data_IF_162975976546
#
_entry.id   IF_162975976546
#
_cell.length_a   1.000
_cell.length_b   1.000
_cell.length_c   1.000
_cell.angle_alpha   90.00
_cell.angle_beta   90.00
_cell.angle_gamma   90.00
#
_symmetry.space_group_name_H-M   'P 1'
#
loop_
_entity.id
_entity.type
_entity.pdbx_description
1 polymer ?
#
# COMPACT_ATOMS: atom_id res chain seq x y z
N UNK A 1 54.82 -35.78 -50.89
CA UNK A 1 53.50 -35.97 -50.33
C UNK A 1 52.14 -35.13 -50.56
N UNK A 2 51.54 -35.32 -50.91
CA UNK A 2 50.54 -36.34 -50.34
C UNK A 2 49.11 -34.73 -49.68
N UNK A 3 48.26 -34.44 -49.89
CA UNK A 3 46.85 -35.20 -50.64
C UNK A 3 46.33 -35.84 -49.14
N UNK A 4 45.09 -35.48 -48.18
CA UNK A 4 43.98 -34.69 -49.50
C UNK A 4 42.84 -34.07 -48.17
N UNK A 5 42.03 -33.17 -48.95
CA UNK A 5 40.25 -33.78 -48.78
C UNK A 5 39.91 -33.60 -47.56
N UNK A 6 39.05 -32.81 -46.80
CA UNK A 6 37.67 -32.12 -47.01
C UNK A 6 36.79 -32.70 -46.22
N UNK A 7 35.64 -32.41 -46.14
CA UNK A 7 34.46 -32.78 -45.17
C UNK A 7 34.09 -32.10 -44.02
N UNK A 8 33.27 -31.09 -43.79
CA UNK A 8 31.50 -30.73 -44.69
C UNK A 8 30.75 -30.59 -43.54
N UNK A 9 30.38 -29.27 -43.74
CA UNK A 9 28.64 -28.50 -43.06
C UNK A 9 28.01 -29.12 -42.34
N UNK A 10 26.96 -28.40 -41.68
CA UNK A 10 26.80 -28.21 -40.62
C UNK A 10 25.26 -28.96 -40.21
N UNK A 11 25.18 -29.18 -39.28
CA UNK A 11 23.94 -29.79 -38.24
C UNK A 11 22.99 -28.64 -37.19
N UNK A 12 22.33 -27.83 -37.93
CA UNK A 12 21.21 -27.03 -37.03
C UNK A 12 20.24 -27.76 -36.38
N UNK A 13 20.03 -27.48 -35.58
CA UNK A 13 19.19 -28.55 -34.58
C UNK A 13 17.84 -27.07 -34.16
N UNK A 14 16.77 -27.27 -34.72
CA UNK A 14 15.84 -26.76 -34.43
C UNK A 14 15.15 -27.29 -33.09
N UNK A 15 15.26 -26.97 -32.21
CA UNK A 15 14.47 -27.59 -30.93
C UNK A 15 13.02 -26.75 -30.78
N UNK A 16 11.61 -27.34 -31.63
CA UNK A 16 10.97 -26.49 -31.63
C UNK A 16 10.08 -26.61 -30.12
N UNK A 17 9.35 -25.37 -29.27
CA UNK A 17 8.20 -25.67 -28.69
C UNK A 17 7.41 -26.15 -29.07
N UNK A 18 6.57 -27.12 -28.33
CA UNK A 18 5.31 -27.86 -29.07
C UNK A 18 4.27 -26.78 -28.91
N UNK A 19 2.72 -26.87 -29.71
CA UNK A 19 1.87 -25.72 -29.54
C UNK A 19 1.26 -25.94 -27.79
N UNK A 20 0.44 -24.98 -27.38
CA UNK A 20 -0.80 -24.97 -25.82
C UNK A 20 -1.27 -26.03 -26.24
N UNK A 21 -1.48 -26.90 -25.18
CA UNK A 21 -2.52 -27.93 -24.81
C UNK A 21 -3.91 -26.84 -24.46
N UNK A 22 -4.99 -27.28 -25.88
CA UNK A 22 -6.37 -27.14 -25.74
C UNK A 22 -6.77 -28.57 -25.07
N UNK A 23 -8.10 -28.47 -24.16
CA UNK A 23 -8.69 -29.87 -24.04
C UNK A 23 -10.12 -29.81 -23.63
N UNK A 24 -11.29 -30.00 -24.55
CA UNK A 24 -12.39 -30.19 -24.55
C UNK A 24 -12.56 -31.09 -22.77
N UNK A 25 -14.09 -30.83 -21.84
CA UNK A 25 -15.12 -30.66 -22.40
C UNK A 25 -15.79 -31.89 -22.29
N UNK A 26 -16.09 -32.52 -21.55
CA UNK A 26 -17.40 -33.18 -20.98
C UNK A 26 -17.41 -34.78 -21.23
N UNK A 27 -18.30 -35.36 -20.39
CA UNK A 27 -18.69 -36.59 -20.41
C UNK A 27 -17.67 -37.74 -19.77
N UNK A 28 -18.30 -38.97 -19.04
CA UNK A 28 -19.35 -39.15 -18.51
C UNK A 28 -19.33 -38.77 -16.08
N UNK A 29 -20.00 -38.71 -16.23
CA UNK A 29 -21.66 -39.76 -16.22
C UNK A 29 -21.37 -41.13 -15.59
N UNK A 30 -21.82 -41.52 -14.67
CA UNK A 30 -22.98 -42.01 -13.44
C UNK A 30 -22.83 -41.50 -11.94
N UNK A 31 -23.99 -42.49 -11.31
CA UNK A 31 -24.20 -42.80 -9.79
C UNK A 31 -24.69 -41.45 -9.27
N UNK A 32 -26.23 -41.37 -8.73
CA UNK A 32 -26.84 -41.87 -8.29
C UNK A 32 -27.24 -41.85 -6.15
N UNK A 33 -27.59 -40.53 -6.12
CA UNK A 33 -28.55 -41.14 -4.75
C UNK A 33 -29.70 -39.82 -4.34
N UNK A 34 -30.92 -40.38 -4.36
CA UNK A 34 -32.13 -39.23 -4.47
C UNK A 34 -32.45 -38.10 -3.55
N UNK A 35 -32.92 -36.89 -3.66
CA UNK A 35 -34.11 -36.65 -2.83
C UNK A 35 -34.87 -35.99 -3.96
N UNK A 36 -36.17 -35.82 -4.00
CA UNK A 36 -37.47 -35.14 -4.20
C UNK A 36 -38.40 -35.03 -3.09
N UNK A 37 -39.12 -33.94 -2.99
CA UNK A 37 -39.76 -32.53 -4.57
C UNK A 37 -40.38 -31.70 -3.27
N UNK A 38 -40.95 -30.51 -3.82
CA UNK A 38 -41.95 -30.00 -4.97
C UNK A 38 -40.67 -28.47 -5.28
N UNK A 39 -40.92 -27.96 -6.69
CA UNK A 39 -42.31 -27.14 -7.55
C UNK A 39 -43.21 -26.51 -7.26
N UNK A 40 -43.86 -25.54 -7.07
CA UNK A 40 -43.84 -24.77 -8.75
C UNK A 40 -44.19 -23.76 -8.59
N UNK A 41 -45.20 -23.20 -9.85
CA UNK A 41 -44.89 -21.61 -10.16
C UNK A 41 -45.97 -20.48 -10.41
N UNK A 42 -45.45 -19.41 -10.40
CA UNK A 42 -46.11 -17.93 -11.04
C UNK A 42 -45.03 -17.10 -11.09
N UNK A 43 -45.48 -16.15 -12.43
CA UNK A 43 -45.23 -16.05 -13.30
C UNK A 43 -45.77 -14.30 -14.29
N UNK A 44 -45.46 -13.68 -15.23
CA UNK A 44 -45.78 -12.88 -16.11
C UNK A 44 -44.87 -11.69 -14.68
N UNK A 45 -44.32 -10.60 -15.20
CA UNK A 45 -45.28 -9.92 -16.47
C UNK A 45 -44.21 -9.04 -17.41
N UNK A 46 -44.58 -8.25 -18.44
CA UNK A 46 -43.53 -8.14 -19.01
C UNK A 46 -44.09 -6.02 -20.05
N UNK A 47 -43.28 -5.27 -19.67
CA UNK A 47 -43.45 -3.70 -19.87
C UNK A 47 -42.34 -3.45 -20.53
N UNK A 48 -42.26 -2.35 -21.63
CA UNK A 48 -41.13 -1.46 -22.56
C UNK A 48 -41.83 -0.22 -22.09
N UNK A 49 -40.41 0.79 -21.72
CA UNK A 49 -40.61 2.20 -22.18
C UNK A 49 -39.14 2.33 -22.63
N UNK A 50 -39.55 3.42 -23.63
CA UNK A 50 -38.51 3.65 -23.86
C UNK A 50 -37.59 5.04 -23.30
N UNK A 51 -36.26 5.73 -23.94
CA UNK A 51 -35.53 6.56 -23.38
C UNK A 51 -36.01 8.02 -23.82
N UNK A 52 -36.07 8.69 -22.98
CA UNK A 52 -36.59 10.18 -23.40
C UNK A 52 -35.64 11.26 -23.59
N UNK A 53 -35.73 12.09 -24.75
CA UNK A 53 -34.75 12.61 -25.54
C UNK A 53 -34.98 14.72 -25.57
N UNK A 54 -34.60 15.11 -24.26
CA UNK A 54 -34.58 16.51 -24.16
C UNK A 54 -33.18 16.62 -23.19
N UNK A 55 -32.62 17.87 -23.29
CA UNK A 55 -32.81 18.94 -23.89
C UNK A 55 -31.19 19.87 -24.12
N UNK A 56 -30.56 20.61 -25.13
CA UNK A 56 -29.71 21.10 -25.27
C UNK A 56 -29.92 22.45 -24.94
N UNK A 57 -29.00 23.00 -23.54
CA UNK A 57 -28.95 24.72 -23.14
C UNK A 57 -27.49 24.40 -23.00
N UNK A 58 -26.99 26.19 -23.65
CA UNK A 58 -26.41 27.12 -23.42
C UNK A 58 -24.79 26.73 -23.17
N UNK A 59 -23.49 27.05 -23.43
CA UNK A 59 -22.22 27.34 -22.71
C UNK A 59 -22.39 28.43 -21.96
N UNK A 60 -22.30 27.91 -20.94
CA UNK A 60 -21.58 29.54 -19.60
C UNK A 60 -20.45 29.19 -19.08
N UNK A 61 -19.59 30.29 -19.95
CA UNK A 61 -18.36 30.29 -19.85
C UNK A 61 -17.41 31.20 -18.48
N UNK A 62 -18.03 30.56 -17.36
CA UNK A 62 -17.67 30.65 -16.00
C UNK A 62 -16.00 30.68 -15.68
N UNK A 63 -15.40 31.92 -15.53
CA UNK A 63 -13.91 31.54 -15.24
C UNK A 63 -14.11 31.57 -13.78
N UNK A 64 -12.99 31.13 -12.95
CA UNK A 64 -12.86 31.04 -11.76
C UNK A 64 -12.33 31.92 -11.47
N UNK A 65 -12.92 33.13 -10.69
CA UNK A 65 -12.44 33.96 -10.35
C UNK A 65 -11.47 34.06 -8.95
N UNK A 66 -10.85 34.74 -8.56
CA UNK A 66 -9.71 33.93 -7.70
C UNK A 66 -10.82 34.72 -6.32
N UNK A 67 -10.45 33.70 -5.13
CA UNK A 67 -11.25 33.79 -3.73
C UNK A 67 -11.69 32.41 -3.24
N UNK A 68 -10.73 31.47 -3.54
CA UNK A 68 -11.24 30.25 -3.10
C UNK A 68 -10.57 29.79 -1.36
N UNK A 69 -11.10 30.76 -0.60
CA UNK A 69 -10.89 29.91 1.17
C UNK A 69 -11.95 28.73 0.86
N UNK A 70 -11.75 27.97 0.26
CA UNK A 70 -11.97 26.76 0.79
C UNK A 70 -11.74 25.98 2.44
N UNK A 71 -12.62 25.56 2.82
CA UNK A 71 -11.76 24.84 4.05
C UNK A 71 -11.09 23.60 3.63
N UNK A 72 -10.04 23.55 5.03
CA UNK A 72 -9.24 22.86 4.79
C UNK A 72 -8.93 21.16 4.28
N UNK A 73 -10.41 20.77 4.77
CA UNK A 73 -11.10 19.65 4.23
C UNK A 73 -11.27 19.72 2.94
N UNK A 74 -11.68 20.52 2.18
CA UNK A 74 -12.23 20.71 0.69
C UNK A 74 -10.52 20.84 0.24
N UNK A 75 -9.76 21.20 0.49
CA UNK A 75 -8.07 21.28 0.30
C UNK A 75 -7.77 19.78 -0.67
N UNK A 76 -7.97 19.56 1.05
CA UNK A 76 -7.41 17.73 0.80
C UNK A 76 -8.62 16.41 0.37
N UNK A 77 -9.57 17.14 -0.06
CA UNK A 77 -10.52 16.00 -1.05
C UNK A 77 -10.29 16.43 -2.61
N UNK A 78 -9.93 17.63 -2.46
CA UNK A 78 -9.54 18.15 -4.41
C UNK A 78 -8.27 17.93 -4.34
N UNK A 79 -7.22 17.43 -3.74
CA UNK A 79 -5.60 16.79 -3.99
C UNK A 79 -5.98 15.29 -3.82
N UNK A 80 -6.87 14.73 -3.04
CA UNK A 80 -6.98 13.38 -3.60
C UNK A 80 -7.76 13.16 -4.67
N UNK A 81 -8.76 13.63 -5.21
CA UNK A 81 -9.56 13.99 -6.16
C UNK A 81 -8.62 13.61 -7.51
N UNK A 82 -7.56 15.06 -7.46
CA UNK A 82 -6.57 15.27 -8.18
C UNK A 82 -5.86 13.79 -8.52
N UNK A 83 -5.10 13.42 -7.16
CA UNK A 83 -4.08 12.32 -7.14
C UNK A 83 -5.10 10.78 -7.88
N UNK A 84 -6.44 10.85 -7.76
CA UNK A 84 -6.55 9.31 -8.10
C UNK A 84 -7.20 9.58 -9.65
N UNK A 85 -7.68 10.78 -10.35
CA UNK A 85 -8.23 11.08 -11.96
C UNK A 85 -7.33 10.87 -12.66
N UNK A 86 -5.77 10.55 -12.27
CA UNK A 86 -4.99 9.96 -13.08
C UNK A 86 -4.22 8.91 -12.70
N UNK A 87 -4.78 7.58 -11.98
CA UNK A 87 -4.93 6.46 -11.52
C UNK A 87 -5.07 5.17 -13.32
N UNK A 88 -3.47 4.50 -13.28
CA UNK A 88 -4.08 3.47 -14.20
C UNK A 88 -3.74 2.19 -13.46
N UNK A 89 -3.78 2.17 -12.14
CA UNK A 89 -3.97 1.16 -10.85
C UNK A 89 -5.21 1.50 -10.13
N UNK A 90 -6.26 0.69 -10.72
CA UNK A 90 -7.50 0.88 -9.37
C UNK A 90 -6.86 -0.27 -8.23
N UNK A 91 -7.49 1.06 -6.56
CA UNK A 91 -7.22 0.06 -5.77
C UNK A 91 -8.19 -1.21 -5.13
N UNK A 92 -7.55 -2.75 -5.05
CA UNK A 92 -8.43 -3.81 -5.01
C UNK A 92 -8.80 -3.82 -3.10
N UNK A 93 -9.51 -4.14 -2.98
CA UNK A 93 -10.34 -4.87 -1.95
C UNK A 93 -9.30 -5.86 -1.45
N UNK A 94 -8.73 -5.62 0.00
CA UNK A 94 -7.46 -6.14 0.45
C UNK A 94 -8.44 -6.42 2.69
N UNK A 95 -8.19 -8.22 2.39
CA UNK A 95 -8.80 -8.39 3.71
C UNK A 95 -7.95 -7.62 4.95
N UNK A 96 -9.00 -7.87 5.89
CA UNK A 96 -8.06 -6.96 7.07
C UNK A 96 -7.30 -7.90 7.87
N UNK A 97 -7.63 -9.09 7.31
CA UNK A 97 -6.79 -10.06 8.21
C UNK A 97 -5.42 -9.84 7.46
N UNK A 98 -4.68 -9.92 6.76
CA UNK A 98 -3.60 -10.09 5.28
C UNK A 98 -3.34 -8.51 5.87
N UNK A 99 -3.69 -7.95 5.93
CA UNK A 99 -2.80 -6.58 6.15
C UNK A 99 -2.72 -6.47 7.78
N UNK A 100 -3.24 -7.20 8.62
CA UNK A 100 -2.48 -7.32 10.04
C UNK A 100 -1.76 -7.98 10.32
N UNK A 101 -1.49 -9.02 9.62
CA UNK A 101 -0.77 -9.69 9.81
C UNK A 101 0.95 -9.46 8.84
N UNK A 102 0.76 -9.09 7.99
CA UNK A 102 1.61 -7.68 6.78
C UNK A 102 2.39 -6.94 8.13
N UNK A 103 1.38 -6.24 8.90
CA UNK A 103 2.00 -5.66 9.49
C UNK A 103 2.91 -5.53 11.15
N UNK A 104 2.28 -7.12 11.35
CA UNK A 104 2.59 -7.88 12.79
C UNK A 104 4.00 -8.59 12.33
N UNK A 105 4.13 -8.87 11.24
CA UNK A 105 5.44 -9.50 10.20
C UNK A 105 6.34 -8.40 10.47
N UNK A 106 6.24 -7.42 9.65
CA UNK A 106 7.02 -6.32 9.35
C UNK A 106 7.19 -5.59 10.96
N UNK A 107 6.77 -5.32 12.08
CA UNK A 107 7.19 -5.10 13.39
C UNK A 107 7.96 -6.35 14.01
N UNK A 108 7.99 -7.60 13.87
CA UNK A 108 8.61 -8.07 14.14
C UNK A 108 10.33 -8.13 13.65
N UNK A 109 10.20 -8.19 12.09
CA UNK A 109 11.83 -7.63 11.18
C UNK A 109 11.83 -6.49 11.86
N UNK A 110 11.21 -5.31 12.11
CA UNK A 110 12.12 -4.21 12.60
C UNK A 110 12.00 -3.78 13.84
N UNK A 111 12.08 -5.38 14.97
CA UNK A 111 12.64 -5.43 16.11
C UNK A 111 13.29 -6.13 16.02
N UNK A 112 13.74 -7.26 15.48
CA UNK A 112 15.02 -7.64 15.01
C UNK A 112 16.03 -6.88 14.54
N UNK A 113 15.72 -5.96 13.37
CA UNK A 113 16.76 -4.92 13.57
C UNK A 113 16.92 -3.83 14.28
N UNK A 114 16.44 -3.81 14.94
CA UNK A 114 16.35 -2.99 16.36
C UNK A 114 17.10 -3.35 17.08
N UNK A 115 17.08 -4.96 17.94
CA UNK A 115 18.06 -5.36 18.34
C UNK A 115 19.49 -5.43 17.66
N UNK A 116 19.54 -5.99 16.44
CA UNK A 116 21.20 -5.48 15.76
C UNK A 116 21.84 -4.38 15.62
N UNK A 117 20.66 -3.38 15.58
CA UNK A 117 21.11 -2.54 15.36
C UNK A 117 21.62 -1.70 17.10
N UNK A 118 21.23 -2.25 18.17
CA UNK A 118 21.60 -2.16 19.63
C UNK A 118 22.85 -2.24 19.97
N UNK A 119 23.94 -3.25 18.96
CA UNK A 119 25.14 -3.43 18.82
C UNK A 119 26.15 -2.50 18.25
N UNK A 120 25.23 -1.39 17.38
CA UNK A 120 25.88 -0.37 17.04
C UNK A 120 26.23 0.99 17.57
N UNK A 121 28.04 1.09 17.67
CA UNK A 121 28.20 2.21 18.85
C UNK A 121 27.58 3.53 18.40
N UNK A 122 26.15 4.05 18.05
CA UNK A 122 25.66 5.04 17.82
C UNK A 122 24.01 4.91 18.94
N UNK A 123 24.25 4.32 19.94
CA UNK A 123 23.31 4.63 20.47
C UNK A 123 22.26 5.70 21.34
N UNK A 124 23.18 6.74 21.42
CA UNK A 124 23.18 7.58 21.72
C UNK A 124 22.37 8.55 21.48
N UNK A 125 22.30 8.52 19.66
CA UNK A 125 21.42 8.81 18.64
C UNK A 125 20.23 7.97 17.96
N UNK A 126 21.01 6.76 17.63
CA UNK A 126 20.01 5.40 16.94
C UNK A 126 19.62 4.90 18.09
N UNK A 127 18.56 5.01 18.69
CA UNK A 127 17.85 3.80 19.71
C UNK A 127 17.05 3.40 19.40
N UNK A 128 16.95 1.68 20.09
CA UNK A 128 16.07 1.33 19.53
C UNK A 128 14.86 1.29 19.52
N UNK A 129 14.03 2.15 20.47
CA UNK A 129 12.54 3.02 19.84
C UNK A 129 12.39 3.56 18.64
N UNK A 130 13.75 4.19 17.84
CA UNK A 130 13.48 5.16 17.03
C UNK A 130 13.86 4.43 15.95
N UNK A 131 14.54 2.88 15.48
CA UNK A 131 15.26 2.00 14.91
C UNK A 131 14.11 1.38 14.45
N UNK A 132 12.61 1.31 15.25
CA UNK A 132 11.47 0.38 14.78
C UNK A 132 10.71 1.04 13.94
N UNK A 133 10.63 2.85 14.43
CA UNK A 133 9.09 3.52 13.44
C UNK A 133 10.27 4.12 12.14
N UNK A 134 11.57 4.06 11.78
CA UNK A 134 12.23 4.54 10.89
C UNK A 134 12.44 2.96 10.18
N UNK A 135 12.54 2.29 10.45
CA UNK A 135 12.43 0.75 9.58
C UNK A 135 11.21 0.65 9.02
N UNK A 136 10.40 1.00 9.54
CA UNK A 136 8.54 1.01 9.27
C UNK A 136 8.68 1.50 7.91
N UNK A 137 8.71 3.03 8.70
CA UNK A 137 8.71 4.00 7.44
C UNK A 137 9.37 3.86 6.11
N UNK A 138 10.80 3.48 6.22
CA UNK A 138 11.36 3.04 4.96
C UNK A 138 10.96 1.86 4.34
N UNK A 139 11.06 0.84 4.70
CA UNK A 139 11.04 -1.05 4.39
C UNK A 139 9.79 -0.82 2.86
N UNK A 140 9.10 -0.14 2.84
CA UNK A 140 7.86 -0.16 1.46
C UNK A 140 9.03 0.65 0.37
N UNK A 141 10.16 1.26 0.18
CA UNK A 141 10.92 2.11 -0.75
C UNK A 141 11.67 1.05 -1.15
N UNK A 142 12.63 0.51 -0.19
CA UNK A 142 13.32 -0.61 -0.54
C UNK A 142 12.76 -1.91 -0.89
N UNK A 143 11.89 -2.35 -0.96
CA UNK A 143 11.47 -3.74 -1.44
C UNK A 143 10.94 -3.17 -2.49
N UNK A 144 10.77 -2.39 -3.62
CA UNK A 144 9.83 -1.61 -4.34
C UNK A 144 8.42 -1.81 -4.28
N UNK A 145 8.04 -1.65 -2.96
CA UNK A 145 6.71 -1.75 -2.17
C UNK A 145 5.87 -2.50 -1.63
N UNK A 146 7.38 -3.73 -1.36
CA UNK A 146 6.87 -5.22 -0.95
C UNK A 146 7.33 -5.27 0.12
N UNK A 147 7.31 -4.51 1.66
CA UNK A 147 7.91 -4.91 2.85
C UNK A 147 7.29 -6.20 3.47
N UNK A 148 8.38 -6.97 3.99
CA UNK A 148 8.54 -8.34 4.30
C UNK A 148 6.97 -9.01 4.53
N UNK A 149 6.41 -8.16 5.46
CA UNK A 149 4.90 -8.85 6.12
C UNK A 149 4.48 -8.71 4.60
N UNK A 150 4.36 -7.90 3.74
CA UNK A 150 3.46 -7.58 2.89
C UNK A 150 3.99 -8.48 1.75
N UNK A 151 5.14 -8.93 1.11
CA UNK A 151 5.39 -10.12 0.42
C UNK A 151 5.00 -10.84 0.63
N UNK A 152 5.02 -11.54 2.08
CA UNK A 152 4.92 -12.93 2.54
C UNK A 152 3.39 -13.17 2.52
N UNK A 153 2.48 -11.85 2.78
CA UNK A 153 1.12 -11.92 2.38
C UNK A 153 -0.06 -11.77 0.80
N UNK A 154 1.53 -11.69 -0.10
CA UNK A 154 1.27 -11.24 -1.56
C UNK A 154 0.62 -10.49 -1.69
N UNK A 155 1.06 -9.16 -0.98
CA UNK A 155 0.61 -7.79 -0.74
C UNK A 155 1.88 -6.99 -1.74
N UNK A 156 1.33 -5.90 -2.52
CA UNK A 156 2.08 -4.40 -2.89
C UNK A 156 2.13 -3.71 -2.59
N UNK A 157 2.70 -2.52 -2.63
CA UNK A 157 2.11 -1.19 -3.33
C UNK A 157 2.75 -0.30 -4.39
N UNK A 158 2.07 0.19 -4.96
CA UNK A 158 2.17 0.74 -6.17
C UNK A 158 1.93 2.30 -6.19
N UNK A 159 2.52 2.96 -6.94
CA UNK A 159 1.68 4.57 -7.37
C UNK A 159 0.67 4.17 -8.11
N UNK A 160 -0.64 4.71 -7.63
CA UNK A 160 -1.65 4.95 -8.74
C UNK A 160 -1.41 5.09 -10.33
N UNK A 161 -0.69 6.22 -10.47
CA UNK A 161 -0.38 7.03 -11.49
C UNK A 161 0.47 6.15 -12.53
N UNK A 162 1.52 5.21 -12.10
CA UNK A 162 2.48 4.15 -12.72
C UNK A 162 2.29 2.97 -12.76
N UNK A 163 1.93 2.46 -11.64
CA UNK A 163 1.71 0.72 -11.81
C UNK A 163 2.62 0.18 -10.96
N UNK A 164 4.44 1.36 -10.73
CA UNK A 164 5.47 1.04 -10.25
C UNK A 164 5.63 0.93 -8.77
N UNK A 165 6.66 0.76 -8.05
CA UNK A 165 7.07 1.06 -6.73
C UNK A 165 7.07 2.46 -6.41
N UNK A 166 6.32 2.27 -4.73
CA UNK A 166 6.28 4.27 -4.80
C UNK A 166 7.36 4.94 -4.48
N UNK A 167 7.32 5.90 -5.07
CA UNK A 167 9.01 6.93 -4.75
C UNK A 167 9.26 6.99 -3.09
N UNK A 168 10.32 7.40 -2.78
CA UNK A 168 10.74 7.61 -1.70
C UNK A 168 9.65 9.08 -0.43
N UNK A 169 9.19 9.43 -1.80
CA UNK A 169 8.19 10.97 -1.12
C UNK A 169 7.47 10.23 -0.89
N UNK A 170 6.32 9.29 -1.97
CA UNK A 170 5.39 8.61 -1.54
C UNK A 170 5.00 7.78 -0.04
N UNK A 171 6.02 6.60 -0.15
CA UNK A 171 6.20 5.85 0.92
C UNK A 171 6.83 6.90 2.72
N UNK A 172 7.44 8.27 2.19
CA UNK A 172 7.29 9.23 3.63
C UNK A 172 6.04 10.01 4.06
N UNK A 173 5.35 10.21 2.72
CA UNK A 173 4.04 10.73 2.96
C UNK A 173 2.90 9.68 3.12
N UNK A 174 2.90 8.83 3.14
CA UNK A 174 2.22 7.87 3.42
C UNK A 174 1.96 7.26 5.21
N UNK A 175 3.41 6.76 5.06
CA UNK A 175 3.73 6.48 6.66
C UNK A 175 3.95 6.80 7.58
N UNK A 176 4.81 8.91 7.28
CA UNK A 176 4.47 9.80 8.57
C UNK A 176 2.65 10.05 8.76
N UNK A 177 1.89 9.53 8.13
CA UNK A 177 0.38 9.79 8.46
C UNK A 177 0.26 8.96 9.41
N UNK A 178 1.24 7.95 9.62
CA UNK A 178 0.70 6.55 10.66
C UNK A 178 1.84 6.73 11.74
N UNK A 179 3.10 7.04 11.39
CA UNK A 179 4.43 7.07 12.29
C UNK A 179 5.07 8.48 12.70
N UNK A 180 4.10 9.45 12.00
CA UNK A 180 4.94 10.77 12.21
C UNK A 180 5.05 10.98 13.57
N UNK A 181 4.18 10.95 14.49
CA UNK A 181 4.06 11.56 15.62
C UNK A 181 4.61 10.54 16.32
N UNK A 182 4.75 9.18 16.32
CA UNK A 182 6.02 8.61 16.82
C UNK A 182 7.38 8.98 17.24
N UNK A 183 7.92 8.96 15.78
CA UNK A 183 9.22 9.83 15.20
C UNK A 183 8.93 11.02 15.51
N UNK A 184 8.23 11.80 15.87
CA UNK A 184 8.22 13.37 16.53
C UNK A 184 8.41 13.03 17.84
N UNK A 185 8.01 12.37 18.71
CA UNK A 185 8.18 12.72 20.02
C UNK A 185 9.45 11.77 19.99
N UNK A 186 10.00 10.52 19.51
CA UNK A 186 11.17 10.08 19.63
C UNK A 186 12.25 10.82 19.47
N UNK A 187 12.34 11.61 18.09
CA UNK A 187 13.09 12.97 18.06
C UNK A 187 13.02 14.09 18.97
N UNK A 188 12.36 14.19 19.18
CA UNK A 188 11.97 15.52 20.17
C UNK A 188 12.82 15.14 21.93
N UNK A 189 12.66 13.88 22.42
CA UNK A 189 12.93 13.35 23.65
C UNK A 189 14.56 13.00 22.77
N UNK A 190 15.24 12.99 22.09
CA UNK A 190 16.62 13.24 21.87
C UNK A 190 17.04 14.44 22.07
N UNK A 191 16.36 15.55 21.18
CA UNK A 191 16.72 16.70 21.27
C UNK A 191 16.70 17.42 22.45
N UNK A 192 15.61 17.28 23.16
CA UNK A 192 15.71 17.48 24.65
C UNK A 192 17.15 17.09 25.68
N UNK A 193 17.06 15.79 25.30
CA UNK A 193 18.55 15.14 26.05
C UNK A 193 19.38 15.77 25.90
N UNK A 194 20.12 16.66 24.24
CA UNK A 194 20.76 17.25 23.93
C UNK A 194 20.82 18.23 24.65
N UNK A 195 19.68 19.23 24.74
CA UNK A 195 19.85 20.75 25.97
C UNK A 195 19.98 20.02 27.37
N UNK A 196 19.58 18.98 27.56
CA UNK A 196 19.39 18.72 29.06
C UNK A 196 20.66 18.67 29.89
N UNK A 197 21.69 18.29 28.59
CA UNK A 197 22.89 18.10 29.18
C UNK A 197 24.09 19.39 29.74
N UNK A 198 22.94 20.84 28.67
CA UNK A 198 24.15 22.04 28.59
C UNK A 198 22.96 22.89 29.67
N UNK A 199 21.65 23.01 30.13
CA UNK A 199 20.73 23.21 30.89
C UNK A 199 20.17 22.82 31.95
N UNK A 200 20.48 23.41 33.26
CA UNK A 200 19.85 23.20 34.19
C UNK A 200 18.12 23.10 34.57
N UNK A 201 17.42 23.02 33.15
CA UNK A 201 16.02 23.48 32.97
C UNK A 201 14.85 22.86 33.25
N UNK A 202 15.52 21.33 34.17
CA UNK A 202 14.89 20.22 34.66
C UNK A 202 13.21 20.35 34.58
N UNK A 203 12.77 21.03 35.10
CA UNK A 203 11.12 21.05 35.32
C UNK A 203 10.43 21.54 34.41
N UNK A 204 11.15 22.71 33.03
CA UNK A 204 9.81 22.94 32.31
C UNK A 204 10.67 22.06 31.18
N UNK A 205 11.54 21.29 30.95
CA UNK A 205 11.57 20.11 29.56
C UNK A 205 10.84 18.67 30.47
N UNK A 206 10.94 18.52 31.83
CA UNK A 206 9.73 17.23 32.15
C UNK A 206 8.55 17.52 32.03
N UNK A 207 8.01 18.83 32.09
CA UNK A 207 6.58 19.56 31.73
C UNK A 207 6.03 19.03 30.00
N UNK A 208 7.05 19.93 29.22
CA UNK A 208 7.12 19.75 27.94
C UNK A 208 7.07 18.19 27.54
N UNK A 209 7.93 17.00 28.23
CA UNK A 209 8.04 15.98 27.77
C UNK A 209 6.69 15.18 27.92
N UNK A 210 6.17 15.56 29.23
CA UNK A 210 4.80 14.82 29.36
C UNK A 210 3.43 15.55 28.90
N UNK A 211 3.80 16.90 28.37
CA UNK A 211 2.89 17.10 27.15
C UNK A 211 2.70 16.40 26.35
N UNK A 212 3.97 16.57 25.37
CA UNK A 212 4.07 15.65 24.17
C UNK A 212 3.84 14.73 24.57
N UNK A 213 3.68 13.46 25.05
CA UNK A 213 3.51 12.14 25.80
C UNK A 213 1.98 12.26 25.24
N UNK A 214 1.00 13.78 26.02
CA UNK A 214 -0.40 12.90 26.43
C UNK A 214 -0.66 13.59 24.70
N UNK A 215 -0.31 14.14 23.90
CA UNK A 215 -1.13 15.04 22.72
C UNK A 215 -0.48 13.40 21.80
N UNK A 216 0.49 13.15 22.25
CA UNK A 216 0.84 11.70 21.03
C UNK A 216 0.26 10.23 21.74
N UNK A 217 -0.65 10.61 23.14
CA UNK A 217 -1.63 9.13 23.70
C UNK A 217 -2.78 9.39 22.68
N UNK A 218 -3.14 10.44 23.02
CA UNK A 218 -4.33 11.28 21.64
C UNK A 218 -4.10 11.27 20.79
N UNK A 219 -3.30 11.26 19.90
CA UNK A 219 -3.18 10.77 18.36
C UNK A 219 -3.03 9.41 17.85
N UNK A 220 -2.65 8.52 18.93
CA UNK A 220 -2.50 7.05 18.50
C UNK A 220 -4.06 6.69 19.32
N UNK A 221 -4.62 6.77 19.95
CA UNK A 221 -6.38 6.93 20.56
C UNK A 221 -7.21 6.91 19.56
N UNK A 222 -6.75 8.13 18.48
CA UNK A 222 -7.82 8.24 17.56
C UNK A 222 -7.23 8.31 16.32
N UNK A 223 -6.40 8.30 15.80
CA UNK A 223 -5.66 8.70 13.81
C UNK A 223 -5.44 7.11 13.83
N UNK A 224 -4.76 6.50 14.90
CA UNK A 224 -4.47 4.75 14.71
C UNK A 224 -5.70 4.02 14.42
N UNK A 225 -6.61 4.10 15.63
CA UNK A 225 -8.34 3.34 14.95
C UNK A 225 -8.49 4.01 14.40
N UNK A 226 -8.97 5.37 13.77
CA UNK A 226 -9.66 6.19 12.66
C UNK A 226 -8.68 5.62 11.18
N UNK A 227 -7.71 5.20 11.13
CA UNK A 227 -6.91 4.92 10.05
C UNK A 227 -6.84 3.49 9.62
N UNK A 228 -7.08 2.63 10.38
CA UNK A 228 -7.54 0.79 11.06
C UNK A 228 -8.88 0.74 10.13
N UNK A 229 -10.02 1.71 10.73
CA UNK A 229 -11.61 2.01 10.17
C UNK A 229 -11.36 2.22 8.54
N UNK A 230 -11.16 2.83 8.64
CA UNK A 230 -11.15 3.93 7.23
C UNK A 230 -10.50 2.52 6.27
N UNK A 231 -9.24 2.25 6.61
CA UNK A 231 -8.47 0.97 5.68
C UNK A 231 -9.39 -0.18 5.55
N UNK A 232 -10.54 -0.33 6.59
CA UNK A 232 -11.72 -1.97 6.45
C UNK A 232 -13.22 -1.54 6.40
N UNK A 233 -13.56 -0.68 6.26
CA UNK A 233 -14.79 -0.13 5.78
C UNK A 233 -14.64 0.53 4.43
N UNK A 234 -14.05 0.89 3.71
CA UNK A 234 -14.10 1.24 2.52
C UNK A 234 -13.79 0.13 1.33
N UNK A 235 -14.39 -0.07 0.47
CA UNK A 235 -14.12 -1.20 -0.68
C UNK A 235 -12.85 -1.11 -1.29
N UNK A 236 -12.40 -0.02 -1.60
CA UNK A 236 -10.93 0.83 -2.01
C UNK A 236 -9.52 0.28 -0.48
N UNK A 237 -10.24 -0.33 0.33
CA UNK A 237 -9.30 -0.27 1.61
C UNK A 237 -8.19 0.58 1.73
N UNK A 238 -8.04 1.82 1.47
CA UNK A 238 -7.45 2.84 1.07
C UNK A 238 -7.10 3.80 2.47
N UNK A 239 -6.18 3.43 3.16
CA UNK A 239 -5.58 4.86 4.22
C UNK A 239 -5.90 6.08 3.69
N UNK A 240 -6.13 7.41 4.23
CA UNK A 240 -5.90 8.56 4.37
C UNK A 240 -4.51 9.01 4.02
N UNK A 241 -3.40 8.17 4.37
CA UNK A 241 -2.30 8.05 3.82
C UNK A 241 -1.35 7.09 2.73
N UNK A 242 -2.33 6.54 1.95
CA UNK A 242 -2.39 5.49 1.08
C UNK A 242 -3.46 6.57 -0.26
N UNK A 243 -4.42 7.30 0.01
CA UNK A 243 -5.02 8.87 -0.72
C UNK A 243 -4.03 9.86 -0.82
N UNK A 244 -3.15 10.25 0.29
CA UNK A 244 -2.56 11.71 0.24
C UNK A 244 -1.21 10.97 -0.57
N UNK A 245 -0.72 10.03 -0.59
CA UNK A 245 0.57 9.88 -1.37
C UNK A 245 0.44 9.27 -3.01
N UNK A 246 -1.16 9.11 -3.28
CA UNK A 246 -1.68 8.67 -4.33
C UNK A 246 -0.96 7.21 -4.53
N UNK A 247 -0.76 6.57 -3.55
CA UNK A 247 -0.25 4.93 -4.14
C UNK A 247 -1.76 4.07 -3.12
N UNK A 248 -1.65 2.68 -3.55
CA UNK A 248 -2.39 1.97 -3.50
C UNK A 248 -1.96 0.41 -3.10
N UNK A 249 -2.24 -0.62 -2.31
CA UNK A 249 -2.49 -1.85 -2.16
C UNK A 249 -2.85 -2.56 -2.95
N UNK A 250 -2.35 -3.51 -3.75
CA UNK A 250 -2.29 -4.71 -4.54
C UNK A 250 -1.75 -6.14 -4.07
N UNK A 251 -3.33 -7.03 -4.85
CA UNK A 251 -2.46 -8.11 -4.23
C UNK A 251 -1.66 -8.69 -5.49
N UNK A 252 0.09 -9.50 -4.96
CA UNK A 252 0.81 -9.16 -6.32
C UNK A 252 1.55 -10.74 -5.64
N UNK A 253 2.36 -11.52 -6.78
CA UNK A 253 2.84 -12.52 -6.16
C UNK A 253 4.08 -12.46 -5.21
N UNK A 254 4.38 -13.12 -4.54
CA UNK A 254 5.62 -13.16 -3.69
C UNK A 254 6.61 -13.35 -4.11
N UNK A 255 7.40 -11.75 -4.05
CA UNK A 255 8.59 -11.95 -4.47
C UNK A 255 10.14 -10.89 -4.16
N UNK A 256 11.28 -11.95 -3.75
CA UNK A 256 12.21 -11.55 -2.84
C UNK A 256 13.62 -11.43 -3.91
N UNK A 257 13.51 -11.03 -5.06
CA UNK A 257 14.54 -10.57 -6.31
C UNK A 257 14.60 -9.49 -6.33
N UNK A 258 13.67 -8.24 -6.15
CA UNK A 258 13.42 -7.07 -6.32
C UNK A 258 13.84 -6.21 -4.86
N UNK A 259 14.76 -6.57 -4.36
CA UNK A 259 15.11 -6.10 -3.18
C UNK A 259 15.42 -4.26 -3.63
N UNK A 260 15.79 -3.58 -4.66
CA UNK A 260 15.94 -2.49 -4.90
C UNK A 260 14.69 -1.86 -5.75
N UNK A 261 13.98 -1.26 -5.99
CA UNK A 261 13.48 -0.26 -6.96
C UNK A 261 14.16 0.07 -8.29
N UNK A 262 14.15 0.33 -9.12
CA UNK A 262 14.37 -0.05 -10.78
C UNK A 262 14.84 1.13 -11.10
#
# INVERSE_FOLDING_TARGET
MSRSQNDDEPYARSSRRPPPRQANRNQFQDDEDDFEEEQSPSARQRSKSRPSKRQSTQRGSASPSSGQSGNFLDKINQYIAEKQQGAVVEPSRIEPGKRLVALGIDFGAAYIISLVAGFIPMQTILTNQLVIPLVLCFRDFFYGGRGLGKNLMGLRVVDMATGEGPTLKQVLVRNLIYLGPLLLLQVTERLLHLFEIHVSLTTAVVTVKEVLKAVLSVYVLVIVPLEAYRSYAREDSMRLGDALAGTCLVEDEMNFSEILPK
#
